data_IF_043163572942
#
_entry.id   IF_043163572942
#
_cell.length_a   1.000
_cell.length_b   1.000
_cell.length_c   1.000
_cell.angle_alpha   90.00
_cell.angle_beta   90.00
_cell.angle_gamma   90.00
#
_symmetry.space_group_name_H-M   'P 1'
#
loop_
_entity.id
_entity.type
_entity.pdbx_description
1 polymer ?
#
# COMPACT_ATOMS: atom_id res chain seq x y z
N UNK A 1 -16.19 -17.63 3.10
CA UNK A 1 -17.19 -16.43 3.94
C UNK A 1 -16.44 -15.57 3.50
N UNK A 2 -17.71 -14.29 3.07
CA UNK A 2 -17.43 -13.10 3.27
C UNK A 2 -17.01 -12.56 4.51
N UNK A 3 -16.13 -11.91 4.96
CA UNK A 3 -15.48 -10.90 6.05
C UNK A 3 -16.14 -9.73 5.63
N UNK A 4 -16.89 -8.84 6.32
CA UNK A 4 -17.52 -7.62 6.58
C UNK A 4 -16.19 -7.33 7.32
N UNK A 5 -15.17 -6.78 6.81
CA UNK A 5 -14.29 -6.26 7.87
C UNK A 5 -14.59 -4.79 7.86
N UNK A 6 -15.02 -3.93 9.10
CA UNK A 6 -14.76 -2.93 9.46
C UNK A 6 -13.38 -2.14 9.16
N UNK A 7 -13.26 -2.29 7.90
CA UNK A 7 -11.58 -2.03 7.63
C UNK A 7 -11.60 -0.72 7.83
N UNK A 8 -11.56 0.43 8.15
CA UNK A 8 -11.91 1.71 7.89
C UNK A 8 -10.04 2.35 7.12
N UNK A 9 -10.04 2.83 6.34
CA UNK A 9 -8.84 3.58 6.10
C UNK A 9 -8.36 4.45 6.70
N UNK A 10 -9.59 4.85 8.07
CA UNK A 10 -9.68 5.64 9.14
C UNK A 10 -8.80 4.95 10.31
N UNK A 11 -8.53 3.45 10.10
CA UNK A 11 -7.94 3.42 11.74
C UNK A 11 -6.84 3.87 12.20
N UNK A 12 -6.16 4.90 11.56
CA UNK A 12 -5.02 5.80 11.59
C UNK A 12 -5.29 7.25 12.60
N UNK A 13 -6.45 7.40 12.11
CA UNK A 13 -7.28 8.41 12.32
C UNK A 13 -8.43 8.79 13.17
N UNK A 14 -8.82 7.75 13.06
CA UNK A 14 -10.18 7.29 14.38
C UNK A 14 -9.66 8.32 15.44
N UNK A 15 -10.68 8.86 16.10
CA UNK A 15 -10.20 9.41 17.97
C UNK A 15 -10.44 8.96 18.54
N UNK A 16 -11.35 7.49 18.11
CA UNK A 16 -11.72 6.43 18.85
C UNK A 16 -10.87 5.23 19.45
N UNK A 17 -9.60 5.29 18.37
CA UNK A 17 -8.67 4.90 18.39
C UNK A 17 -7.58 5.38 18.76
N UNK A 18 -7.20 6.30 19.25
CA UNK A 18 -6.50 7.97 19.94
C UNK A 18 -6.89 6.97 21.22
N UNK A 19 -8.12 7.23 22.19
CA UNK A 19 -8.74 7.06 23.05
C UNK A 19 -8.39 5.67 24.47
N UNK A 20 -8.56 4.81 23.12
CA UNK A 20 -8.54 3.35 23.59
C UNK A 20 -7.17 2.75 23.84
N UNK A 21 -6.39 3.13 22.67
CA UNK A 21 -4.96 2.64 22.73
C UNK A 21 -3.81 3.67 23.00
N UNK A 22 -4.35 5.27 23.46
CA UNK A 22 -3.23 5.63 23.72
C UNK A 22 -4.14 6.32 24.79
N UNK A 23 -4.70 5.97 25.63
CA UNK A 23 -5.46 6.01 26.75
C UNK A 23 -4.87 6.54 28.16
N UNK A 24 -2.85 6.12 27.75
CA UNK A 24 -2.07 6.98 28.64
C UNK A 24 -1.48 8.31 28.02
N UNK A 25 -2.12 8.60 27.40
CA UNK A 25 -1.96 10.08 26.96
C UNK A 25 -2.58 11.08 27.26
N UNK A 26 -1.79 12.15 28.01
CA UNK A 26 -2.60 13.40 28.80
C UNK A 26 -3.02 14.46 27.48
N UNK A 27 -2.62 14.21 26.22
CA UNK A 27 -3.01 15.21 25.36
C UNK A 27 -3.25 14.01 23.70
N UNK A 28 -4.07 14.34 23.37
CA UNK A 28 -3.97 14.66 21.49
C UNK A 28 -3.76 15.60 21.04
N UNK A 29 -3.20 15.25 20.07
CA UNK A 29 -3.00 16.57 18.50
C UNK A 29 -4.36 16.57 17.87
N UNK A 30 -4.94 17.75 17.90
CA UNK A 30 -5.58 17.85 16.56
C UNK A 30 -5.24 19.29 16.02
N UNK A 31 -5.55 18.95 14.46
CA UNK A 31 -4.73 19.76 13.29
C UNK A 31 -6.24 20.79 12.88
N UNK A 32 -6.06 22.17 12.95
CA UNK A 32 -7.17 22.88 12.13
C UNK A 32 -6.42 23.44 10.79
N UNK A 33 -6.43 23.58 9.91
CA UNK A 33 -6.01 23.41 8.67
C UNK A 33 -7.29 24.26 7.58
N UNK A 34 -6.51 25.53 6.87
CA UNK A 34 -8.15 26.06 5.97
C UNK A 34 -8.29 25.20 5.12
N UNK A 35 -9.44 25.19 4.52
CA UNK A 35 -9.63 24.44 3.32
C UNK A 35 -9.21 25.40 2.18
N UNK A 36 -9.04 27.02 2.12
CA UNK A 36 -9.09 27.94 1.25
C UNK A 36 -8.86 28.93 1.79
N UNK A 37 -7.89 29.72 0.98
CA UNK A 37 -7.90 30.90 1.07
C UNK A 37 -9.46 32.31 1.33
N UNK A 38 -10.43 31.68 0.61
CA UNK A 38 -11.71 32.76 0.49
C UNK A 38 -12.72 32.06 1.33
N UNK A 39 -12.10 31.33 2.28
CA UNK A 39 -13.34 30.10 2.84
C UNK A 39 -13.27 30.45 4.00
N UNK A 40 -14.00 30.65 5.28
CA UNK A 40 -14.43 29.97 6.55
C UNK A 40 -14.27 28.70 7.11
N UNK A 41 -14.16 27.86 5.91
CA UNK A 41 -14.47 26.16 6.44
C UNK A 41 -12.99 25.84 6.81
N UNK A 42 -12.74 25.08 7.99
CA UNK A 42 -11.31 24.40 8.31
C UNK A 42 -11.45 22.89 8.22
N UNK A 43 -10.70 22.03 7.87
CA UNK A 43 -10.31 20.79 7.91
C UNK A 43 -9.84 20.63 9.45
N UNK A 44 -10.50 19.75 9.93
CA UNK A 44 -10.23 18.90 11.16
C UNK A 44 -9.24 17.82 11.38
N UNK A 45 -8.18 17.82 11.20
CA UNK A 45 -6.75 17.00 11.10
C UNK A 45 -7.32 15.60 12.65
N UNK A 46 -7.37 14.55 13.12
CA UNK A 46 -7.03 14.38 14.14
C UNK A 46 -8.44 13.87 14.51
N UNK A 47 -9.09 13.73 14.25
CA UNK A 47 -10.98 14.03 15.21
C UNK A 47 -11.46 13.43 14.46
N UNK A 48 -11.12 12.44 13.56
CA UNK A 48 -12.19 11.19 12.13
C UNK A 48 -13.02 10.60 13.31
N UNK A 49 -13.95 10.25 12.81
CA UNK A 49 -14.97 9.55 13.77
C UNK A 49 -16.20 8.72 12.89
N UNK A 50 -16.99 7.68 13.29
CA UNK A 50 -17.59 7.08 12.78
C UNK A 50 -18.57 7.05 13.35
N UNK A 51 -19.13 7.98 14.57
CA UNK A 51 -19.99 7.97 15.43
C UNK A 51 -21.09 9.37 15.03
N UNK A 52 -22.12 8.70 15.27
CA UNK A 52 -23.34 9.71 15.25
C UNK A 52 -23.48 10.68 15.11
N UNK A 53 -24.08 11.70 14.21
CA UNK A 53 -23.97 13.13 13.71
C UNK A 53 -23.92 14.38 15.33
N UNK A 54 -25.22 13.97 16.47
CA UNK A 54 -24.74 14.67 17.67
C UNK A 54 -24.05 14.15 18.29
N UNK A 55 -23.39 12.58 18.58
CA UNK A 55 -22.00 12.20 18.94
C UNK A 55 -20.73 13.44 18.78
N UNK A 56 -20.93 13.68 17.50
CA UNK A 56 -20.16 13.88 16.41
C UNK A 56 -19.79 15.37 16.75
N UNK A 57 -21.35 16.18 17.18
CA UNK A 57 -21.49 17.84 17.44
C UNK A 57 -20.46 18.12 19.22
N UNK A 58 -21.04 17.03 19.84
CA UNK A 58 -20.49 17.05 21.46
C UNK A 58 -19.49 17.16 21.54
N UNK A 59 -18.54 15.86 20.80
CA UNK A 59 -17.20 15.50 20.72
C UNK A 59 -16.34 16.95 20.14
N UNK A 60 -16.47 17.65 19.49
CA UNK A 60 -15.89 18.71 18.85
C UNK A 60 -16.05 19.82 19.77
N UNK A 61 -17.25 20.13 20.42
CA UNK A 61 -17.44 21.28 21.01
C UNK A 61 -16.97 21.00 22.30
N UNK A 62 -16.27 19.79 22.72
CA UNK A 62 -15.82 19.83 23.96
C UNK A 62 -14.07 20.15 23.96
N UNK A 63 -13.50 20.52 22.48
CA UNK A 63 -12.46 20.79 22.41
C UNK A 63 -12.14 22.51 22.88
N UNK A 64 -11.30 22.72 23.31
CA UNK A 64 -11.13 24.05 23.98
C UNK A 64 -11.43 25.25 22.66
N UNK A 65 -11.84 25.95 22.67
CA UNK A 65 -11.78 27.07 21.26
C UNK A 65 -12.39 26.39 20.09
N UNK A 66 -13.03 25.54 20.18
CA UNK A 66 -14.08 24.64 18.96
C UNK A 66 -15.74 24.46 19.77
N UNK A 67 -16.12 25.28 20.64
CA UNK A 67 -17.29 24.98 21.48
C UNK A 67 -18.24 25.53 20.84
N UNK A 68 -18.22 27.09 19.86
CA UNK A 68 -18.86 27.53 19.25
C UNK A 68 -18.76 27.08 17.55
N UNK A 69 -17.88 25.84 17.37
CA UNK A 69 -18.08 25.57 15.83
C UNK A 69 -19.18 24.73 15.36
N UNK A 70 -19.94 24.90 13.96
CA UNK A 70 -20.79 24.62 12.96
C UNK A 70 -20.07 23.47 12.45
N UNK A 71 -20.41 22.66 12.07
CA UNK A 71 -20.16 21.32 11.58
C UNK A 71 -20.28 21.73 10.14
N UNK A 72 -19.92 21.79 9.42
CA UNK A 72 -20.33 21.40 7.52
C UNK A 72 -20.87 20.27 7.12
N UNK A 73 -19.21 19.57 7.29
CA UNK A 73 -19.67 18.06 6.62
C UNK A 73 -19.09 17.09 8.05
N UNK A 74 -20.15 16.48 8.09
CA UNK A 74 -20.01 15.34 9.44
C UNK A 74 -18.63 14.66 8.74
N UNK A 75 -18.00 13.59 9.62
CA UNK A 75 -16.78 13.01 9.59
C UNK A 75 -18.10 11.87 9.03
N UNK A 76 -16.66 10.76 8.58
CA UNK A 76 -17.67 9.10 8.08
C UNK A 76 -16.62 8.36 8.38
N UNK A 77 -17.06 6.97 8.31
CA UNK A 77 -16.17 6.02 8.17
C UNK A 77 -16.96 5.27 6.66
N UNK A 78 -15.37 4.49 5.87
CA UNK A 78 -15.91 3.74 4.78
C UNK A 78 -15.86 2.46 5.42
N UNK A 79 -17.01 1.23 5.30
CA UNK A 79 -16.76 -0.19 5.26
C UNK A 79 -17.21 -0.52 3.81
N UNK A 80 -16.23 -1.71 3.61
CA UNK A 80 -16.40 -2.20 2.41
C UNK A 80 -16.17 -4.14 2.53
N UNK A 81 -17.19 -4.62 1.82
CA UNK A 81 -16.90 -6.66 1.70
C UNK A 81 -15.53 -6.99 1.29
N UNK A 82 -14.56 -7.71 2.23
CA UNK A 82 -13.62 -8.16 1.58
C UNK A 82 -13.69 -10.06 1.65
N UNK A 83 -12.68 -10.42 1.03
CA UNK A 83 -12.42 -12.15 1.15
C UNK A 83 -11.60 -12.36 2.04
N UNK A 84 -11.57 -13.84 1.94
CA UNK A 84 -10.19 -14.34 3.07
C UNK A 84 -9.27 -14.09 1.73
N UNK A 85 -8.46 -13.28 1.42
CA UNK A 85 -7.45 -13.56 0.58
C UNK A 85 -6.57 -15.03 0.56
N UNK A 86 -6.87 -15.45 1.59
CA UNK A 86 -6.05 -17.42 1.45
C UNK A 86 -6.90 -18.04 0.62
N UNK A 87 -8.16 -17.51 0.14
CA UNK A 87 -8.27 -18.25 -1.22
C UNK A 87 -8.08 -17.96 -2.69
N UNK A 88 -6.45 -17.03 -2.64
CA UNK A 88 -6.11 -16.96 -4.08
C UNK A 88 -4.84 -17.56 -3.80
N UNK A 89 -4.40 -18.06 -5.10
CA UNK A 89 -3.35 -18.53 -4.93
C UNK A 89 -2.42 -17.05 -5.09
N UNK A 90 -0.58 -17.23 -4.87
CA UNK A 90 0.27 -16.27 -4.86
C UNK A 90 0.20 -15.58 -6.48
N UNK A 91 -0.69 -15.88 -7.42
CA UNK A 91 -0.86 -15.27 -8.63
C UNK A 91 -2.24 -14.78 -8.56
N UNK A 92 -2.57 -14.31 -7.38
CA UNK A 92 -4.04 -13.93 -7.15
C UNK A 92 -5.49 -14.66 -8.04
N UNK A 93 -5.07 -15.60 -8.47
CA UNK A 93 -5.90 -16.33 -9.19
C UNK A 93 -6.87 -17.40 -8.11
N UNK A 94 -8.42 -17.06 -7.96
CA UNK A 94 -9.00 -18.10 -6.93
C UNK A 94 -8.53 -19.70 -7.09
N UNK A 95 -8.63 -20.08 -6.09
CA UNK A 95 -8.04 -21.53 -5.91
C UNK A 95 -9.17 -22.49 -6.06
N UNK A 96 -10.89 -21.91 -5.56
CA UNK A 96 -11.98 -22.50 -6.53
C UNK A 96 -12.37 -22.41 -7.71
N UNK A 97 -12.37 -21.11 -8.76
CA UNK A 97 -12.84 -20.46 -9.69
C UNK A 97 -11.34 -20.34 -10.53
N UNK A 98 -11.32 -21.50 -11.77
CA UNK A 98 -9.75 -20.89 -12.61
C UNK A 98 -10.29 -20.07 -13.48
N UNK A 99 -9.32 -19.26 -13.42
CA UNK A 99 -9.43 -17.87 -14.84
C UNK A 99 -10.50 -16.57 -13.87
N UNK A 100 -10.39 -16.80 -12.66
CA UNK A 100 -10.70 -15.12 -12.09
C UNK A 100 -9.79 -15.04 -11.22
N UNK A 101 -9.02 -14.18 -11.17
CA UNK A 101 -8.01 -13.10 -10.53
C UNK A 101 -8.97 -12.36 -9.70
N UNK A 102 -8.46 -11.63 -9.01
CA UNK A 102 -8.66 -10.97 -7.77
C UNK A 102 -7.87 -9.97 -7.24
N UNK A 103 -8.01 -8.54 -7.19
CA UNK A 103 -6.79 -7.43 -6.55
C UNK A 103 -7.68 -6.28 -5.95
N UNK A 104 -6.82 -5.34 -5.24
CA UNK A 104 -6.85 -4.11 -4.08
C UNK A 104 -8.03 -4.59 -3.08
N UNK A 105 -9.59 -3.41 -2.75
CA UNK A 105 -9.64 -3.68 -1.14
C UNK A 105 -10.48 -4.79 -1.32
N UNK A 106 -11.04 -5.65 -2.14
CA UNK A 106 -12.01 -7.14 -2.43
C UNK A 106 -10.97 -8.03 -1.55
N UNK A 107 -9.44 -7.76 -1.81
CA UNK A 107 -8.83 -9.15 -1.02
C UNK A 107 -8.48 -8.59 0.43
N UNK A 108 -8.89 -7.14 1.12
CA UNK A 108 -8.65 -6.89 2.25
C UNK A 108 -7.84 -5.77 2.47
N UNK A 109 -7.12 -5.26 1.16
CA UNK A 109 -6.24 -4.12 1.76
C UNK A 109 -7.02 -2.69 0.80
N UNK A 110 -6.65 -1.44 1.90
CA UNK A 110 -7.25 -0.11 1.28
C UNK A 110 -6.64 0.43 1.01
N UNK A 111 -4.98 0.66 0.98
CA UNK A 111 -4.22 1.58 0.23
C UNK A 111 -4.65 1.83 -1.32
N UNK A 112 -4.21 2.97 -1.93
CA UNK A 112 -4.26 3.34 -3.53
C UNK A 112 -3.22 1.96 -4.34
N UNK A 113 -2.24 2.29 -3.06
CA UNK A 113 -0.74 1.82 -4.05
C UNK A 113 -0.65 0.22 -4.17
N UNK A 114 -1.13 -0.06 -2.77
CA UNK A 114 -1.21 -1.94 -2.56
C UNK A 114 -2.43 -2.24 -3.66
N UNK A 115 -3.92 -1.67 -4.05
CA UNK A 115 -4.71 -1.53 -4.80
C UNK A 115 -4.00 -1.75 -6.41
N UNK A 116 -3.38 -1.19 -6.85
CA UNK A 116 -2.44 -0.98 -8.01
C UNK A 116 -1.52 -2.09 -8.51
N UNK A 117 -0.84 -2.41 -7.10
CA UNK A 117 0.03 -3.77 -7.07
C UNK A 117 -0.87 -5.09 -7.30
N UNK A 118 -1.44 -5.45 -6.61
CA UNK A 118 -2.10 -6.20 -6.74
C UNK A 118 -3.13 -6.39 -8.22
N UNK A 119 -3.76 -5.38 -8.52
CA UNK A 119 -4.28 -5.31 -9.92
C UNK A 119 -2.90 -5.33 -11.17
N UNK A 120 -2.05 -5.00 -11.20
CA UNK A 120 -1.06 -5.08 -12.03
C UNK A 120 -0.59 -6.63 -12.52
N UNK A 121 -0.44 -7.19 -10.45
CA UNK A 121 0.22 -8.46 -10.95
C UNK A 121 -1.32 -9.65 -11.90
N UNK A 122 -2.40 -9.55 -11.08
CA UNK A 122 -3.56 -10.08 -11.56
C UNK A 122 -3.69 -9.90 -12.91
N UNK A 123 -3.96 -8.67 -13.54
CA UNK A 123 -3.63 -8.43 -15.10
C UNK A 123 -2.74 -8.66 -15.69
N UNK A 124 -1.22 -9.67 -15.25
CA UNK A 124 -0.26 -9.87 -15.36
C UNK A 124 -0.56 -11.40 -15.49
N UNK A 125 -1.03 -11.95 -14.26
CA UNK A 125 -0.82 -13.59 -14.82
C UNK A 125 -2.67 -14.29 -15.47
N UNK A 126 -3.41 -13.18 -15.67
CA UNK A 126 -4.46 -13.27 -16.98
C UNK A 126 -4.23 -13.50 -17.66
N UNK A 127 -3.27 -12.29 -18.14
CA UNK A 127 -2.69 -12.52 -19.60
C UNK A 127 -1.73 -13.66 -20.06
N UNK A 128 -1.08 -14.06 -19.03
CA UNK A 128 0.16 -14.99 -19.06
C UNK A 128 -0.65 -16.71 -19.20
N UNK A 129 -1.93 -16.37 -18.90
CA UNK A 129 -2.49 -17.97 -18.77
C UNK A 129 -3.32 -17.71 -19.70
N UNK A 130 -3.98 -16.83 -20.20
CA UNK A 130 -4.77 -16.54 -21.84
C UNK A 130 -3.96 -17.12 -22.95
N UNK A 131 -2.62 -16.51 -22.69
CA UNK A 131 -1.19 -16.58 -23.62
C UNK A 131 -0.52 -18.38 -23.48
N UNK A 132 -1.01 -19.25 -22.70
CA UNK A 132 -0.44 -20.33 -21.96
C UNK A 132 1.07 -20.49 -21.79
N UNK A 133 1.26 -19.17 -20.93
CA UNK A 133 2.71 -19.32 -20.35
C UNK A 133 2.56 -18.68 -19.19
N UNK A 134 3.78 -19.25 -18.44
CA UNK A 134 4.09 -19.78 -17.04
C UNK A 134 3.49 -18.07 -16.31
N UNK A 135 3.01 -18.07 -15.12
CA UNK A 135 2.47 -17.22 -14.41
C UNK A 135 3.70 -16.75 -13.63
N UNK A 136 3.49 -15.52 -13.32
CA UNK A 136 4.58 -14.31 -12.53
C UNK A 136 4.06 -14.62 -11.05
N UNK A 137 4.89 -15.06 -10.60
CA UNK A 137 5.47 -14.69 -9.51
C UNK A 137 6.24 -14.18 -8.51
N UNK A 138 6.34 -13.12 -7.92
CA UNK A 138 7.24 -12.52 -7.01
C UNK A 138 7.57 -12.95 -6.18
N UNK A 139 8.95 -12.94 -5.57
CA UNK A 139 8.76 -13.53 -4.24
C UNK A 139 9.69 -11.91 -3.05
N UNK A 140 9.84 -11.94 -1.82
CA UNK A 140 9.57 -11.34 -1.35
C UNK A 140 11.00 -10.88 -1.22
N UNK A 141 11.94 -11.30 -1.30
CA UNK A 141 13.56 -10.96 -1.54
C UNK A 141 13.32 -10.05 -2.94
N UNK A 142 12.31 -10.40 -3.71
CA UNK A 142 12.62 -9.29 -5.44
C UNK A 142 11.94 -8.15 -4.74
N UNK A 143 10.61 -8.51 -4.51
CA UNK A 143 9.85 -6.71 -5.35
C UNK A 143 8.92 -6.54 -3.63
N UNK A 144 8.61 -5.66 -3.33
CA UNK A 144 7.49 -5.56 -2.77
C UNK A 144 6.34 -5.68 -2.79
N UNK A 145 6.05 -6.08 -3.85
CA UNK A 145 4.75 -6.56 -4.30
C UNK A 145 4.62 -7.55 -4.11
N UNK A 146 5.88 -8.86 -3.63
CA UNK A 146 6.22 -10.38 -3.64
C UNK A 146 6.30 -10.09 -2.04
N UNK A 147 6.29 -9.28 -1.33
CA UNK A 147 6.47 -9.10 0.42
C UNK A 147 4.56 -8.97 0.28
N UNK A 148 4.21 -8.02 -0.20
CA UNK A 148 2.37 -7.72 0.06
C UNK A 148 1.37 -8.73 -0.12
N UNK A 149 1.20 -9.78 -1.83
CA UNK A 149 0.74 -10.96 -1.99
C UNK A 149 1.52 -11.89 -1.18
N UNK A 150 2.16 -12.02 -0.47
CA UNK A 150 2.60 -13.52 0.22
C UNK A 150 2.24 -13.16 1.37
N UNK A 151 1.96 -11.99 1.95
CA UNK A 151 1.54 -11.81 3.45
C UNK A 151 -0.07 -11.85 2.92
N UNK A 152 -0.72 -11.17 1.95
CA UNK A 152 -2.33 -11.02 2.16
C UNK A 152 -2.82 -13.14 1.77
N UNK A 153 -1.76 -13.79 1.27
CA UNK A 153 -2.24 -15.32 0.62
C UNK A 153 -2.30 -16.24 1.39
N UNK A 154 -0.95 -16.14 2.88
CA UNK A 154 -0.69 -17.11 3.51
C UNK A 154 -0.92 -16.40 4.95
N UNK A 155 -1.03 -14.84 5.37
CA UNK A 155 -1.12 -14.59 7.00
C UNK A 155 -2.83 -14.20 6.78
N UNK A 156 -3.55 -14.78 8.35
CA UNK A 156 -4.96 -14.13 8.63
C UNK A 156 -4.45 -12.62 8.96
N UNK A 157 -5.95 -12.28 8.18
CA UNK A 157 -5.94 -10.58 8.68
C UNK A 157 -7.38 -10.22 9.10
N UNK A 158 -7.46 -9.68 10.73
CA UNK A 158 -8.49 -8.89 10.68
C UNK A 158 -8.79 -7.76 10.67
N UNK A 159 -7.42 -7.01 9.81
CA UNK A 159 -7.52 -5.41 9.63
C UNK A 159 -7.22 -5.13 8.42
N UNK A 160 -7.61 -4.36 8.06
CA UNK A 160 -6.81 -4.00 6.07
C UNK A 160 -5.25 -4.14 6.51
N UNK A 161 -4.98 -4.61 5.47
CA UNK A 161 -3.33 -4.75 4.99
C UNK A 161 -2.83 -3.49 4.94
N UNK A 162 -2.29 -2.67 5.25
CA UNK A 162 -1.18 -2.00 4.73
C UNK A 162 0.35 -2.46 4.57
N UNK A 163 1.04 -1.66 3.82
CA UNK A 163 2.29 -1.84 2.97
C UNK A 163 3.20 -0.97 3.58
N UNK A 164 3.98 -1.91 4.28
CA UNK A 164 5.13 -1.13 5.80
C UNK A 164 6.37 -1.52 5.57
N UNK A 165 7.74 -0.96 5.12
CA UNK A 165 9.13 -1.06 5.33
C UNK A 165 9.13 -2.38 6.25
N UNK A 166 8.61 -1.99 7.44
CA UNK A 166 8.79 -3.22 8.60
C UNK A 166 8.42 -4.44 8.67
N UNK A 167 7.71 -4.54 7.70
CA UNK A 167 6.45 -6.11 6.75
C UNK A 167 8.12 -6.63 5.92
N UNK A 168 9.04 -6.11 5.27
CA UNK A 168 9.45 -6.73 4.92
C UNK A 168 11.17 -7.18 4.86
N UNK A 169 11.39 -7.86 5.43
CA UNK A 169 12.83 -8.78 5.83
C UNK A 169 13.89 -8.31 5.06
N UNK A 170 13.94 -8.34 3.70
CA UNK A 170 14.87 -7.89 2.97
C UNK A 170 14.95 -6.15 2.17
N UNK A 171 14.29 -5.61 3.17
CA UNK A 171 13.65 -4.08 2.78
C UNK A 171 15.32 -3.22 2.87
N UNK A 172 16.41 -3.72 2.99
CA UNK A 172 17.91 -2.91 2.91
C UNK A 172 18.31 -3.31 1.18
N UNK A 173 17.70 -4.47 0.85
CA UNK A 173 17.69 -4.85 -0.81
C UNK A 173 16.42 -4.51 -1.10
N UNK A 174 15.52 -3.95 -0.76
CA UNK A 174 14.27 -3.35 -1.55
C UNK A 174 14.34 -2.37 -1.94
N UNK A 175 15.24 -1.40 -2.57
CA UNK A 175 15.64 -0.03 -2.54
C UNK A 175 14.92 0.19 -3.58
N UNK A 176 14.43 1.49 -3.71
CA UNK A 176 14.02 2.30 -5.08
C UNK A 176 14.78 2.29 -6.17
N UNK A 177 16.07 2.94 -5.83
CA UNK A 177 17.18 3.20 -6.48
C UNK A 177 17.93 1.67 -7.15
N UNK A 178 17.35 0.63 -6.68
CA UNK A 178 18.03 -1.05 -7.64
C UNK A 178 16.75 -1.53 -8.34
N UNK A 179 15.46 -0.87 -8.11
CA UNK A 179 14.24 -1.56 -8.51
C UNK A 179 14.28 -2.25 -10.30
N UNK A 180 14.81 -1.17 -10.94
CA UNK A 180 15.56 -1.45 -12.44
C UNK A 180 16.09 -2.86 -12.56
N UNK A 181 17.03 -3.07 -11.43
CA UNK A 181 18.45 -4.34 -11.62
C UNK A 181 17.41 -5.64 -11.20
N UNK A 182 16.68 -5.00 -10.44
CA UNK A 182 15.74 -6.48 -10.24
C UNK A 182 14.94 -7.23 -10.70
N UNK A 183 13.67 -6.41 -11.46
CA UNK A 183 12.26 -5.84 -11.85
C UNK A 183 12.29 -6.30 -14.16
N UNK A 184 13.81 -5.51 -14.18
CA UNK A 184 13.69 -5.04 -15.71
C UNK A 184 13.75 -6.15 -16.66
N UNK A 185 14.54 -7.01 -16.15
CA UNK A 185 14.76 -8.18 -17.11
C UNK A 185 13.62 -9.35 -16.29
N UNK A 186 12.99 -9.37 -15.85
CA UNK A 186 11.74 -10.03 -15.50
C UNK A 186 10.40 -9.30 -15.89
N UNK A 187 10.26 -8.23 -16.15
CA UNK A 187 9.19 -7.29 -16.95
C UNK A 187 9.82 -7.54 -18.42
N UNK A 188 11.22 -7.62 -18.68
CA UNK A 188 11.25 -7.60 -20.13
C UNK A 188 10.58 -9.72 -20.71
N UNK A 189 10.95 -10.50 -20.04
CA UNK A 189 10.52 -11.70 -20.17
C UNK A 189 8.56 -12.12 -20.37
N UNK A 190 8.40 -11.29 -19.48
CA UNK A 190 7.07 -11.27 -19.44
C UNK A 190 6.05 -10.39 -20.59
N UNK A 191 6.63 -9.72 -21.32
CA UNK A 191 6.85 -8.61 -22.26
C UNK A 191 5.72 -7.75 -22.14
N UNK A 192 6.33 -7.16 -20.89
CA UNK A 192 5.44 -5.59 -20.15
C UNK A 192 6.54 -4.34 -20.59
N UNK A 193 8.33 -5.05 -20.55
CA UNK A 193 9.17 -4.09 -20.98
C UNK A 193 9.94 -3.93 -21.92
N UNK A 194 10.01 -3.07 -23.42
CA UNK A 194 10.57 -3.40 -24.23
C UNK A 194 12.11 -3.81 -24.24
N UNK A 195 12.29 -4.25 -25.10
CA UNK A 195 13.94 -4.46 -26.05
C UNK A 195 14.89 -2.97 -25.92
N UNK A 196 14.43 -2.42 -26.13
CA UNK A 196 14.71 -0.73 -26.26
C UNK A 196 15.29 -0.58 -24.71
N UNK A 197 13.75 -0.49 -23.42
CA UNK A 197 14.11 -0.39 -22.10
C UNK A 197 15.37 -1.48 -21.49
N UNK A 198 15.30 -2.90 -22.07
CA UNK A 198 15.80 -3.84 -21.45
C UNK A 198 17.88 -3.27 -22.11
N UNK A 199 17.71 -2.36 -23.05
CA UNK A 199 18.97 -2.56 -23.67
C UNK A 199 19.48 -1.45 -22.62
N UNK A 200 19.06 -0.69 -22.39
CA UNK A 200 19.18 0.55 -21.38
C UNK A 200 19.91 0.29 -20.38
N UNK A 201 18.89 -0.84 -19.38
CA UNK A 201 19.63 -1.59 -18.26
C UNK A 201 20.89 -2.03 -18.33
N UNK A 202 21.13 -2.70 -19.50
CA UNK A 202 22.55 -3.64 -19.56
C UNK A 202 23.96 -2.77 -20.04
N UNK A 203 23.10 -1.64 -20.66
CA UNK A 203 24.11 -0.35 -20.95
C UNK A 203 24.68 0.18 -19.37
N UNK A 204 23.92 0.51 -18.93
CA UNK A 204 24.22 1.00 -17.19
C UNK A 204 24.88 0.32 -16.63
N UNK A 205 24.65 -1.06 -16.79
CA UNK A 205 25.38 -2.33 -16.09
C UNK A 205 26.36 -2.06 -16.28
N UNK A 206 27.08 -2.49 -17.69
CA UNK A 206 28.41 -2.63 -18.43
C UNK A 206 29.33 -0.81 -18.00
N UNK A 207 28.60 0.34 -18.01
CA UNK A 207 29.12 0.94 -17.64
C UNK A 207 29.51 1.03 -16.03
N UNK A 208 28.27 0.53 -15.53
CA UNK A 208 28.80 0.27 -13.53
C UNK A 208 30.23 -0.55 -13.39
N UNK A 209 29.74 -1.49 -14.31
CA UNK A 209 31.06 -2.93 -14.33
C UNK A 209 32.38 -1.99 -14.50
N UNK A 210 32.46 -1.49 -15.95
CA UNK A 210 33.82 -1.27 -16.05
C UNK A 210 34.28 0.21 -15.02
N UNK A 211 33.14 0.76 -14.94
CA UNK A 211 34.02 2.04 -13.53
C UNK A 211 34.30 1.54 -12.54
N UNK A 212 33.70 0.28 -12.00
CA UNK A 212 34.27 -0.78 -10.47
C UNK A 212 35.44 -1.13 -11.02
N UNK A 213 35.47 -1.37 -12.11
CA UNK A 213 36.75 -2.49 -12.50
C UNK A 213 38.01 -0.96 -12.42
N UNK A 214 37.87 -0.41 -13.28
CA UNK A 214 38.48 1.52 -13.33
C UNK A 214 39.00 2.05 -11.93
N UNK A 215 38.48 2.57 -10.89
CA UNK A 215 38.55 2.69 -9.75
C UNK A 215 39.51 1.58 -8.88
N UNK A 216 38.66 0.00 -8.73
CA UNK A 216 39.42 -1.00 -8.00
C UNK A 216 41.20 -0.82 -8.90
N UNK A 217 41.31 -0.75 -9.53
CA UNK A 217 42.47 -0.73 -10.53
C UNK A 217 43.96 0.89 -10.71
N UNK A 218 42.91 1.72 -10.09
CA UNK A 218 43.62 3.10 -9.87
C UNK A 218 44.45 3.25 -8.74
N UNK A 219 45.86 3.46 -8.56
CA UNK A 219 46.10 3.96 -7.29
C UNK A 219 45.74 5.44 -7.33
N UNK A 220 45.57 5.71 -5.51
CA UNK A 220 45.82 6.96 -5.78
C UNK A 220 46.83 7.24 -4.87
N UNK A 221 48.04 7.99 -5.77
CA UNK A 221 49.05 8.61 -5.18
C UNK A 221 49.52 9.03 -4.44
N UNK A 222 49.81 8.95 -2.94
CA UNK A 222 49.79 9.44 -1.78
C UNK A 222 50.95 10.35 -1.48
#
# INVERSE_FOLDING_TARGET
PLYSSAASDVYKRQIEDKIVKFADKERHQVFIEPEGLETNEMYIGGMSSSLPEDVQYEMYRSVPGLEHAKIVKNAYAIEYDCIDARQLHPTLEFKSIHGLFSGGQFNGSSGYEEAAAQGLIAGINAALEVLGREQLILDRSQAYIGVLIDDLVTKESHEPYRMMTSRAEYRLLLRQDNADQRLTEIGHKIGLISDERYQMLLDKEEIIRKEIHRLEHTNVGT
#
